data_IF_906773541232
#
_entry.id   IF_906773541232
#
_cell.length_a   1.000
_cell.length_b   1.000
_cell.length_c   1.000
_cell.angle_alpha   90.00
_cell.angle_beta   90.00
_cell.angle_gamma   90.00
#
_symmetry.space_group_name_H-M   'P 1'
#
loop_
_entity.id
_entity.type
_entity.pdbx_description
1 polymer ?
#
# COMPACT_ATOMS: atom_id res chain seq x y z
N UNK A 1 -24.09 -60.54 -11.81
CA UNK A 1 -23.38 -59.37 -10.45
C UNK A 1 -21.79 -59.45 -11.34
N UNK A 2 -21.18 -60.37 -11.65
CA UNK A 2 -19.75 -59.89 -12.39
C UNK A 2 -19.71 -58.88 -13.23
N UNK A 3 -20.71 -58.68 -13.82
CA UNK A 3 -20.34 -57.24 -15.07
C UNK A 3 -20.19 -55.80 -14.37
N UNK A 4 -21.86 -56.02 -13.43
CA UNK A 4 -21.69 -54.92 -12.39
C UNK A 4 -20.67 -53.86 -11.85
N UNK A 5 -20.15 -55.14 -11.11
CA UNK A 5 -18.63 -54.88 -10.25
C UNK A 5 -17.58 -54.48 -11.04
N UNK A 6 -17.04 -55.44 -11.78
CA UNK A 6 -16.22 -54.73 -13.10
C UNK A 6 -17.26 -53.10 -13.75
N UNK A 7 -17.74 -52.64 -13.65
CA UNK A 7 -17.84 -51.43 -14.20
C UNK A 7 -17.90 -50.55 -13.27
N UNK A 8 -18.54 -51.23 -11.88
CA UNK A 8 -18.12 -49.98 -10.04
C UNK A 8 -16.57 -49.97 -10.26
N UNK A 9 -15.74 -50.96 -10.70
CA UNK A 9 -14.23 -50.58 -10.28
C UNK A 9 -13.65 -49.87 -11.51
N UNK A 10 -14.18 -50.03 -13.00
CA UNK A 10 -13.77 -49.26 -13.38
C UNK A 10 -14.31 -47.93 -13.20
N UNK A 11 -15.18 -47.24 -13.28
CA UNK A 11 -15.49 -45.91 -12.35
C UNK A 11 -14.90 -45.63 -11.76
N UNK A 12 -14.52 -46.23 -10.55
CA UNK A 12 -14.24 -45.73 -9.19
C UNK A 12 -12.10 -45.36 -9.63
N UNK A 13 -11.74 -46.56 -10.74
CA UNK A 13 -10.06 -46.74 -11.03
C UNK A 13 -10.24 -44.67 -11.80
N UNK A 14 -11.30 -44.93 -12.99
CA UNK A 14 -11.57 -43.49 -13.10
C UNK A 14 -11.45 -42.35 -12.75
N UNK A 15 -12.50 -42.24 -11.47
CA UNK A 15 -12.70 -41.28 -10.50
C UNK A 15 -10.75 -40.68 -9.71
N UNK A 16 -10.51 -41.84 -9.23
CA UNK A 16 -9.39 -42.11 -8.86
C UNK A 16 -8.07 -41.40 -9.79
N UNK A 17 -8.20 -41.72 -10.77
CA UNK A 17 -6.84 -41.23 -11.70
C UNK A 17 -7.65 -39.93 -12.32
N UNK A 18 -8.71 -39.09 -12.41
CA UNK A 18 -8.96 -38.16 -12.24
C UNK A 18 -8.80 -37.20 -10.70
N UNK A 19 -8.74 -37.45 -10.08
CA UNK A 19 -8.22 -36.80 -8.68
C UNK A 19 -7.16 -36.66 -8.77
N UNK A 20 -6.09 -37.54 -9.08
CA UNK A 20 -4.75 -37.42 -9.02
C UNK A 20 -4.20 -36.28 -10.31
N UNK A 21 -4.72 -36.62 -11.08
CA UNK A 21 -4.72 -35.60 -11.97
C UNK A 21 -5.08 -33.89 -11.90
N UNK A 22 -6.42 -33.93 -11.12
CA UNK A 22 -6.66 -32.59 -11.00
C UNK A 22 -5.77 -32.48 -9.66
N UNK A 23 -5.74 -33.42 -8.48
CA UNK A 23 -4.29 -32.55 -7.41
C UNK A 23 -3.71 -32.60 -7.86
N UNK A 24 -2.84 -33.13 -8.75
CA UNK A 24 -1.07 -33.06 -9.57
C UNK A 24 -0.97 -31.32 -10.44
N UNK A 25 -2.59 -31.06 -11.21
CA UNK A 25 -2.32 -29.91 -11.74
C UNK A 25 -2.71 -28.48 -10.92
N UNK A 26 -3.30 -28.99 -9.56
CA UNK A 26 -3.58 -27.99 -8.39
C UNK A 26 -2.26 -28.12 -7.63
N UNK A 27 -1.45 -28.79 -7.22
CA UNK A 27 -0.31 -28.82 -6.52
C UNK A 27 0.87 -28.12 -7.23
N UNK A 28 0.94 -28.27 -9.13
CA UNK A 28 2.24 -27.52 -9.04
C UNK A 28 1.45 -26.61 -9.74
N UNK A 29 0.51 -25.58 -9.37
CA UNK A 29 -0.17 -24.06 -9.37
C UNK A 29 0.31 -23.42 -8.08
N UNK A 30 -0.49 -24.61 -7.03
CA UNK A 30 0.41 -24.20 -5.64
C UNK A 30 1.64 -24.33 -5.58
N UNK A 31 2.32 -25.20 -6.06
CA UNK A 31 3.77 -25.13 -5.42
C UNK A 31 4.47 -23.95 -6.32
N UNK A 32 4.48 -22.68 -5.61
CA UNK A 32 5.27 -21.51 -6.30
C UNK A 32 6.63 -21.74 -5.89
N UNK A 33 7.32 -22.41 -7.22
CA UNK A 33 8.63 -22.45 -7.43
C UNK A 33 8.73 -20.29 -6.90
N UNK A 34 9.85 -20.04 -6.25
CA UNK A 34 10.31 -18.90 -6.23
C UNK A 34 11.29 -18.51 -7.26
N UNK A 35 10.57 -18.31 -8.34
CA UNK A 35 11.26 -17.88 -9.55
C UNK A 35 12.12 -16.36 -9.40
N UNK A 36 12.80 -16.40 -8.06
CA UNK A 36 13.92 -15.29 -7.55
C UNK A 36 14.62 -15.30 -8.53
N UNK A 37 14.47 -13.73 -9.41
CA UNK A 37 15.30 -13.55 -10.54
C UNK A 37 16.22 -12.11 -9.73
N UNK A 38 17.43 -11.97 -9.57
CA UNK A 38 17.79 -10.93 -9.23
C UNK A 38 17.71 -9.93 -10.43
N UNK A 39 16.54 -9.37 -10.71
CA UNK A 39 16.48 -8.21 -11.71
C UNK A 39 16.49 -7.10 -10.77
N UNK A 40 17.14 -6.00 -10.82
CA UNK A 40 17.09 -4.31 -10.54
C UNK A 40 16.16 -3.72 -11.84
N UNK A 41 14.99 -3.80 -11.14
CA UNK A 41 13.77 -3.18 -12.07
C UNK A 41 14.55 -1.51 -11.66
N UNK A 42 14.83 -0.92 -13.00
CA UNK A 42 14.98 0.27 -12.48
C UNK A 42 14.32 1.14 -11.61
N UNK A 43 14.46 2.32 -11.06
CA UNK A 43 13.12 3.02 -9.79
C UNK A 43 12.56 3.49 -11.10
N UNK A 44 11.35 3.99 -11.13
CA UNK A 44 9.97 4.56 -11.67
C UNK A 44 11.24 6.00 -12.03
N UNK A 45 11.22 6.32 -13.32
CA UNK A 45 11.75 7.92 -13.45
C UNK A 45 10.87 8.73 -13.09
N UNK A 46 11.77 9.69 -12.14
CA UNK A 46 10.87 11.03 -11.71
C UNK A 46 10.72 11.77 -12.89
N UNK A 47 9.57 12.87 -12.94
CA UNK A 47 9.84 13.91 -14.54
C UNK A 47 10.79 14.82 -13.97
N UNK A 48 11.22 15.34 -14.73
CA UNK A 48 11.71 16.72 -14.65
C UNK A 48 11.21 17.56 -13.86
N UNK A 49 10.17 17.71 -14.52
CA UNK A 49 9.16 19.10 -13.38
C UNK A 49 7.87 18.42 -13.14
N UNK A 50 6.75 18.85 -12.41
CA UNK A 50 5.94 18.50 -11.43
C UNK A 50 4.26 19.27 -12.70
N UNK A 51 4.72 19.80 -13.29
CA UNK A 51 3.66 20.77 -13.97
C UNK A 51 2.75 21.67 -12.78
N UNK A 52 3.56 21.64 -11.29
CA UNK A 52 2.27 22.07 -10.33
C UNK A 52 3.42 23.64 -9.97
N UNK A 53 2.32 24.49 -9.45
CA UNK A 53 2.59 25.48 -9.01
C UNK A 53 3.40 25.94 -7.36
N UNK A 54 3.31 24.30 -6.92
CA UNK A 54 4.39 24.21 -5.73
C UNK A 54 5.53 24.34 -5.94
N UNK A 55 6.23 24.42 -4.84
CA UNK A 55 7.96 24.03 -5.46
C UNK A 55 8.19 22.70 -5.56
N UNK A 56 9.24 22.31 -6.19
CA UNK A 56 9.66 21.15 -6.92
C UNK A 56 9.94 20.38 -5.62
N UNK A 57 10.64 20.48 -4.60
CA UNK A 57 10.98 20.20 -3.35
C UNK A 57 9.92 20.33 -2.58
N UNK A 58 8.73 20.77 -2.81
CA UNK A 58 7.95 20.29 -1.44
C UNK A 58 7.36 19.20 -0.91
N UNK A 59 7.68 18.37 -1.62
CA UNK A 59 7.14 16.89 -1.01
C UNK A 59 7.84 16.50 -0.35
N UNK A 60 9.02 16.65 -0.59
CA UNK A 60 11.08 16.09 0.10
C UNK A 60 10.85 17.21 1.49
N UNK A 61 10.15 18.53 1.21
CA UNK A 61 10.74 19.38 2.44
C UNK A 61 9.33 19.39 3.23
N UNK A 62 8.27 19.27 2.94
CA UNK A 62 6.79 19.54 3.80
C UNK A 62 6.06 17.92 3.98
N UNK A 63 5.87 17.05 3.08
CA UNK A 63 5.47 16.01 3.12
C UNK A 63 6.04 14.60 3.69
N UNK A 64 7.33 14.53 3.04
CA UNK A 64 7.87 13.14 3.84
C UNK A 64 8.49 13.84 5.04
N UNK A 65 9.38 14.81 5.39
CA UNK A 65 9.08 14.83 7.08
C UNK A 65 8.34 14.62 8.13
N UNK A 66 6.50 14.81 7.42
CA UNK A 66 5.46 14.27 8.41
C UNK A 66 5.26 12.92 8.26
N UNK A 67 5.48 12.37 7.44
CA UNK A 67 5.31 10.88 6.65
C UNK A 67 6.71 10.36 7.97
N UNK A 68 7.68 10.70 8.12
CA UNK A 68 8.81 10.27 8.44
C UNK A 68 8.42 9.97 10.36
N UNK A 69 7.93 11.62 10.60
CA UNK A 69 7.80 11.51 11.94
C UNK A 69 6.56 10.90 12.44
N UNK A 70 5.55 10.98 11.62
CA UNK A 70 4.02 10.79 11.92
C UNK A 70 3.53 9.16 11.55
N UNK A 71 3.61 8.58 10.85
CA UNK A 71 3.21 7.62 9.98
C UNK A 71 4.38 6.45 9.61
N UNK A 72 5.45 6.27 9.08
CA UNK A 72 6.24 5.31 8.88
C UNK A 72 6.84 4.36 9.70
N UNK A 73 6.11 5.22 10.97
CA UNK A 73 6.41 3.91 12.20
C UNK A 73 5.29 2.13 12.21
N UNK A 74 3.84 2.70 11.42
CA UNK A 74 3.28 1.59 10.48
C UNK A 74 3.59 1.25 8.97
N UNK A 75 3.47 2.22 8.88
CA UNK A 75 3.81 2.15 7.08
C UNK A 75 5.24 2.30 6.20
N UNK A 76 6.31 1.71 7.39
CA UNK A 76 7.66 1.65 7.33
C UNK A 76 8.09 0.38 6.38
N UNK A 77 7.21 -0.51 6.70
CA UNK A 77 7.95 -2.14 5.98
C UNK A 77 6.93 -3.36 5.11
N UNK A 78 7.42 -4.39 5.18
CA UNK A 78 6.39 -5.08 4.44
C UNK A 78 4.80 -5.46 4.86
N UNK A 79 4.76 -5.40 6.74
CA UNK A 79 4.16 -5.11 7.84
C UNK A 79 3.33 -4.14 7.64
N UNK A 80 2.95 -3.52 6.49
CA UNK A 80 2.53 -2.55 6.63
C UNK A 80 1.35 -2.03 6.63
N UNK A 81 -0.28 -1.99 7.27
CA UNK A 81 -1.39 -1.76 6.64
C UNK A 81 -1.39 -1.68 5.57
N UNK A 82 -2.70 -3.02 4.83
CA UNK A 82 -2.48 -2.80 3.33
C UNK A 82 -1.53 -2.69 2.24
N UNK A 83 -0.52 -2.76 2.87
CA UNK A 83 1.18 -3.20 2.21
C UNK A 83 1.37 -1.41 1.69
N UNK A 84 0.52 -0.42 2.87
CA UNK A 84 0.74 1.18 2.23
C UNK A 84 2.30 1.64 2.54
N UNK A 85 2.79 2.38 2.01
CA UNK A 85 4.35 2.53 1.91
C UNK A 85 4.90 3.81 2.05
N UNK A 86 5.12 4.50 3.05
CA UNK A 86 5.09 5.70 3.06
C UNK A 86 6.69 6.79 3.52
N UNK A 87 7.81 5.70 3.20
CA UNK A 87 9.11 5.90 3.52
C UNK A 87 9.19 6.88 2.27
N UNK A 88 8.96 6.85 1.15
CA UNK A 88 9.06 7.85 -0.20
C UNK A 88 8.01 7.49 -0.82
N UNK A 89 8.05 8.58 -2.08
CA UNK A 89 7.30 8.72 -3.29
C UNK A 89 6.56 7.51 -4.07
N UNK A 90 7.39 6.41 -4.83
CA UNK A 90 7.24 5.42 -4.88
C UNK A 90 6.25 4.83 -4.28
N UNK A 91 6.61 4.43 -3.26
CA UNK A 91 5.62 3.60 -2.08
C UNK A 91 4.12 4.24 -1.96
N UNK A 92 4.26 5.54 -1.95
CA UNK A 92 3.12 6.59 -2.50
C UNK A 92 2.06 6.50 -3.09
N UNK A 93 2.63 6.09 -4.13
CA UNK A 93 2.24 6.16 -6.28
C UNK A 93 1.55 5.20 -5.80
N UNK A 94 2.61 3.61 -5.59
CA UNK A 94 2.22 2.48 -5.73
C UNK A 94 0.89 2.49 -4.84
N UNK A 95 0.92 2.91 -3.89
CA UNK A 95 -0.29 3.00 -3.05
C UNK A 95 -0.95 1.85 -2.18
N UNK A 96 -2.28 1.80 -1.30
CA UNK A 96 -2.66 0.59 -1.03
C UNK A 96 -3.13 -0.18 -1.75
N UNK A 97 -2.81 -1.76 -1.16
CA UNK A 97 -3.60 -3.28 -1.39
C UNK A 97 -5.34 -3.16 -1.03
N UNK A 98 -6.04 -3.90 -1.95
CA UNK A 98 -7.66 -3.80 -1.27
C UNK A 98 -7.37 -4.98 -0.79
N UNK A 99 -6.64 -6.10 -0.57
CA UNK A 99 -6.30 -7.34 0.24
C UNK A 99 -5.40 -7.18 1.39
N UNK A 100 -5.72 -7.41 2.25
CA UNK A 100 -5.56 -7.13 3.78
C UNK A 100 -3.89 -8.77 3.98
N UNK A 101 -2.99 -8.10 3.90
CA UNK A 101 -1.60 -9.01 3.66
C UNK A 101 -1.84 -9.61 5.01
N UNK A 102 -2.73 -9.56 6.07
CA UNK A 102 -2.29 -10.20 7.43
C UNK A 102 -3.37 -11.28 7.31
N UNK A 103 -4.19 -11.15 6.36
CA UNK A 103 -5.50 -12.76 6.17
C UNK A 103 -5.03 -13.86 6.26
N UNK A 104 -5.87 -14.84 6.74
CA UNK A 104 -5.52 -16.33 6.64
C UNK A 104 -5.35 -16.81 5.53
N UNK A 105 -4.00 -17.06 5.08
CA UNK A 105 -4.17 -17.41 3.83
C UNK A 105 -4.06 -19.21 4.07
N UNK A 106 -4.15 -19.99 3.07
CA UNK A 106 -3.90 -21.21 3.32
C UNK A 106 -3.10 -22.01 2.40
N UNK A 107 -1.99 -21.06 1.55
CA UNK A 107 -1.31 -21.02 0.29
C UNK A 107 -0.03 -20.08 0.88
N UNK A 108 1.16 -20.08 -0.07
CA UNK A 108 2.05 -18.58 0.56
C UNK A 108 1.59 -17.60 -0.38
N UNK A 109 1.72 -16.78 -0.33
CA UNK A 109 1.53 -15.36 -1.13
C UNK A 109 3.35 -14.71 -1.65
N UNK A 110 3.18 -14.58 -3.15
CA UNK A 110 4.23 -14.08 -3.58
C UNK A 110 5.05 -12.74 -2.83
N UNK A 111 6.22 -12.26 -2.44
CA UNK A 111 6.49 -11.21 -1.85
C UNK A 111 5.83 -10.15 -2.82
N UNK A 112 5.52 -8.85 -1.96
CA UNK A 112 5.37 -7.58 -2.86
C UNK A 112 6.40 -6.67 -2.60
N UNK A 113 7.53 -6.56 -3.08
CA UNK A 113 8.30 -5.46 -3.17
C UNK A 113 7.91 -4.13 -4.17
N UNK A 114 8.83 -3.07 -3.58
CA UNK A 114 8.20 -1.70 -4.70
C UNK A 114 8.49 -1.80 -5.94
N UNK A 115 9.79 -2.53 -6.33
CA UNK A 115 10.70 -2.67 -7.53
C UNK A 115 10.08 -3.97 -7.97
N UNK A 116 8.84 -4.70 -8.18
CA UNK A 116 8.53 -6.23 -8.78
C UNK A 116 7.54 -5.72 -9.67
N UNK A 117 6.94 -3.94 -10.24
CA UNK A 117 6.03 -3.86 -11.39
C UNK A 117 6.82 -3.32 -12.30
N UNK A 118 6.70 -2.97 -13.13
CA UNK A 118 7.44 -1.90 -13.97
C UNK A 118 6.80 -0.77 -14.12
N UNK A 119 5.01 -0.59 -13.87
CA UNK A 119 4.79 0.52 -13.96
C UNK A 119 3.41 0.79 -12.71
N UNK A 120 2.81 1.63 -12.48
CA UNK A 120 1.52 1.90 -11.48
C UNK A 120 0.31 1.17 -11.94
N UNK A 121 0.37 1.23 -13.72
CA UNK A 121 -0.98 0.52 -14.03
C UNK A 121 -0.44 -1.01 -13.67
N UNK A 122 0.55 -1.43 -13.93
CA UNK A 122 0.58 -2.86 -13.47
C UNK A 122 0.42 -3.25 -12.02
N UNK A 123 0.80 -2.55 -11.21
CA UNK A 123 0.25 -2.21 -9.59
C UNK A 123 -1.39 -2.11 -9.38
N UNK A 124 -1.71 -1.60 -10.50
CA UNK A 124 -3.64 -1.40 -9.89
C UNK A 124 -3.90 -2.89 -10.70
N UNK A 125 -3.41 -3.72 -11.38
CA UNK A 125 -3.80 -4.87 -12.07
C UNK A 125 -3.49 -5.97 -10.93
N UNK A 126 -2.70 -5.36 -10.16
CA UNK A 126 -2.20 -6.57 -8.81
C UNK A 126 -3.17 -6.15 -7.69
N UNK A 127 -3.84 -5.24 -7.94
CA UNK A 127 -4.67 -4.64 -6.69
C UNK A 127 -5.07 -3.31 -5.80
N UNK A 128 -3.93 -3.11 -6.13
CA UNK A 128 -3.24 -1.64 -5.28
C UNK A 128 -3.99 -0.30 -5.84
N UNK A 129 -4.50 0.37 -5.10
CA UNK A 129 -5.07 1.60 -5.34
C UNK A 129 -4.23 2.56 -5.07
N UNK A 130 -4.78 3.63 -6.20
CA UNK A 130 -3.91 4.65 -5.25
C UNK A 130 -4.61 6.10 -3.79
N UNK A 131 -3.89 6.11 -3.06
CA UNK A 131 -3.66 6.73 -1.69
C UNK A 131 -4.33 8.46 -1.86
N UNK A 132 -3.77 8.90 -2.64
CA UNK A 132 -3.98 10.33 -3.60
C UNK A 132 -4.67 9.91 -4.71
N UNK A 133 -5.53 11.08 -5.27
CA UNK A 133 -6.05 11.85 -6.76
C UNK A 133 -5.03 12.50 -7.59
N UNK A 134 -4.65 12.27 -8.34
CA UNK A 134 -3.97 12.70 -9.25
C UNK A 134 -4.20 13.43 -10.17
N UNK A 135 -5.65 13.44 -10.24
CA UNK A 135 -6.82 14.01 -11.80
C UNK A 135 -7.80 14.42 -11.74
N UNK A 136 -8.55 15.11 -12.62
CA UNK A 136 -9.82 15.78 -12.43
C UNK A 136 -9.40 17.34 -11.88
N UNK A 137 -10.45 18.26 -11.50
CA UNK A 137 -10.36 19.19 -10.82
C UNK A 137 -9.71 19.41 -9.61
N UNK A 138 -9.00 20.23 -9.30
CA UNK A 138 -8.29 20.50 -7.98
C UNK A 138 -9.26 20.89 -7.03
N UNK A 139 -9.89 21.02 -6.37
CA UNK A 139 -10.72 20.70 -5.54
C UNK A 139 -11.45 19.69 -5.33
N UNK A 140 -11.46 19.01 -5.94
CA UNK A 140 -12.44 17.52 -6.04
C UNK A 140 -11.15 16.14 -5.49
N UNK A 141 -9.70 16.84 -5.90
CA UNK A 141 -8.90 16.12 -5.19
C UNK A 141 -9.08 14.99 -3.91
N UNK A 142 -8.94 16.34 -2.70
CA UNK A 142 -8.70 15.79 -1.54
C UNK A 142 -9.67 14.83 -1.07
N UNK A 143 -11.09 15.09 -1.79
CA UNK A 143 -12.38 14.64 -1.44
C UNK A 143 -12.01 13.29 -1.97
N UNK A 144 -11.91 12.50 -3.38
CA UNK A 144 -11.27 11.78 -3.55
C UNK A 144 -10.09 10.87 -3.22
N UNK A 145 -9.15 11.35 -2.34
CA UNK A 145 -8.23 11.40 -1.79
C UNK A 145 -8.27 10.65 -0.38
N UNK A 146 -7.58 8.83 -0.90
CA UNK A 146 -8.32 8.24 0.64
C UNK A 146 -6.99 8.65 1.92
N UNK A 147 -6.20 8.90 1.51
CA UNK A 147 -5.10 9.62 2.53
C UNK A 147 -5.74 11.05 3.31
N UNK A 148 -6.06 12.08 2.14
CA UNK A 148 -6.67 13.01 3.01
C UNK A 148 -7.72 12.84 4.10
N UNK A 149 -8.91 11.69 3.47
CA UNK A 149 -9.67 11.35 4.07
C UNK A 149 -9.65 10.73 5.23
N UNK A 150 -8.62 10.28 5.69
CA UNK A 150 -8.07 9.32 6.69
C UNK A 150 -7.50 10.57 7.81
N UNK A 151 -7.14 11.41 6.98
CA UNK A 151 -6.24 12.74 7.77
C UNK A 151 -7.61 13.76 8.62
N UNK A 152 -8.17 13.68 7.97
CA UNK A 152 -9.90 15.00 8.03
C UNK A 152 -10.01 13.34 9.33
N UNK A 153 -10.58 12.50 9.34
CA UNK A 153 -11.13 11.71 10.00
C UNK A 153 -10.36 11.55 11.86
N UNK A 154 -9.01 11.66 11.29
CA UNK A 154 -8.17 12.01 12.58
C UNK A 154 -8.36 13.40 13.18
N UNK A 155 -8.54 14.69 12.39
CA UNK A 155 -8.51 15.81 13.03
C UNK A 155 -9.89 16.10 13.51
N UNK A 156 -11.03 15.45 13.25
CA UNK A 156 -12.49 15.31 13.79
C UNK A 156 -12.30 14.46 15.24
N UNK A 157 -11.83 13.27 15.30
CA UNK A 157 -12.14 12.26 15.74
C UNK A 157 -10.96 12.25 17.69
N UNK A 158 -9.58 12.40 17.03
CA UNK A 158 -8.14 11.89 17.54
C UNK A 158 -7.83 13.69 18.00
N UNK A 159 -8.88 14.41 18.96
CA UNK A 159 -8.30 15.51 19.33
C UNK A 159 -7.85 14.93 20.72
N UNK A 160 -6.57 15.24 21.61
CA UNK A 160 -6.36 14.79 23.17
C UNK A 160 -7.88 15.62 23.92
N UNK A 161 -8.39 15.17 24.84
CA UNK A 161 -8.17 13.67 25.48
C UNK A 161 -9.06 12.83 24.60
N UNK A 162 -8.94 11.86 23.54
CA UNK A 162 -9.64 10.74 22.71
C UNK A 162 -9.81 9.42 23.35
N UNK A 163 -10.60 8.96 23.28
CA UNK A 163 -10.40 7.11 24.06
C UNK A 163 -9.95 6.52 22.59
N UNK A 164 -9.09 5.53 23.44
CA UNK A 164 -8.36 4.09 22.68
C UNK A 164 -9.19 2.86 22.53
N UNK A 165 -10.75 3.10 23.43
CA UNK A 165 -11.19 1.70 23.41
C UNK A 165 -12.50 1.68 21.64
N UNK A 166 -12.70 2.68 21.52
CA UNK A 166 -13.12 2.22 20.34
C UNK A 166 -12.37 1.59 18.72
N UNK A 167 -11.14 1.71 18.97
CA UNK A 167 -9.65 0.96 18.59
C UNK A 167 -9.52 -0.51 18.73
N UNK A 168 -10.36 -0.70 19.86
CA UNK A 168 -9.73 -2.10 20.61
C UNK A 168 -9.88 -3.02 19.51
N UNK A 169 -11.43 -3.18 19.03
CA UNK A 169 -12.11 -4.38 18.13
C UNK A 169 -11.28 -3.88 16.80
N UNK A 170 -10.60 -2.78 16.32
CA UNK A 170 -9.62 -3.20 15.06
C UNK A 170 -8.33 -3.10 15.47
N UNK A 171 -7.66 -3.20 16.51
CA UNK A 171 -6.32 -4.19 16.65
C UNK A 171 -6.76 -5.37 17.37
N UNK A 172 -7.36 -6.10 17.32
CA UNK A 172 -7.51 -7.07 17.78
C UNK A 172 -7.66 -8.18 16.47
N UNK A 173 -8.50 -7.82 15.53
CA UNK A 173 -8.86 -8.31 14.46
C UNK A 173 -7.65 -8.24 13.03
N UNK A 174 -6.56 -8.17 13.33
CA UNK A 174 -5.64 -8.00 12.04
C UNK A 174 -5.69 -8.76 10.56
N UNK A 175 -6.21 -9.78 11.01
CA UNK A 175 -6.71 -11.16 9.94
C UNK A 175 -8.02 -10.68 9.28
N UNK A 176 -8.95 -9.74 9.61
CA UNK A 176 -10.09 -9.32 9.42
C UNK A 176 -9.98 -7.29 9.02
N UNK A 177 -8.49 -7.04 9.01
CA UNK A 177 -8.70 -5.78 8.32
C UNK A 177 -9.39 -5.54 6.98
N UNK A 178 -10.06 -4.28 6.86
CA UNK A 178 -10.78 -3.75 5.82
C UNK A 178 -9.59 -2.75 4.88
N UNK A 179 -8.92 -2.96 3.92
CA UNK A 179 -8.12 -2.20 2.72
C UNK A 179 -9.29 -1.34 1.93
N UNK A 180 -10.49 0.14 2.60
CA UNK A 180 -10.86 0.29 1.43
C UNK A 180 -9.81 0.92 0.17
N UNK A 181 -10.56 1.04 -0.80
CA UNK A 181 -10.10 1.56 -1.75
C UNK A 181 -10.91 3.06 -1.99
N UNK A 182 -10.61 3.88 -3.16
CA UNK A 182 -11.45 5.37 -3.10
C UNK A 182 -12.95 5.39 -3.04
N UNK A 183 -13.67 4.03 -3.55
CA UNK A 183 -15.15 3.81 -3.37
C UNK A 183 -15.27 3.89 -2.31
N UNK A 184 -14.95 2.83 -0.86
CA UNK A 184 -15.29 2.21 -0.10
C UNK A 184 -14.92 2.96 1.40
N UNK A 185 -13.99 3.60 1.18
CA UNK A 185 -13.58 4.67 2.38
C UNK A 185 -14.52 5.34 3.14
N UNK A 186 -15.86 5.77 2.47
CA UNK A 186 -17.09 5.99 3.20
C UNK A 186 -17.52 5.27 3.93
N UNK A 187 -18.51 4.12 3.41
CA UNK A 187 -18.56 2.69 4.45
C UNK A 187 -17.70 3.01 5.85
N UNK A 188 -16.39 2.35 4.71
CA UNK A 188 -15.31 1.87 6.25
C UNK A 188 -15.47 3.43 7.33
N UNK A 189 -14.95 4.84 7.33
CA UNK A 189 -15.36 5.93 8.26
C UNK A 189 -16.45 5.90 8.82
N UNK A 190 -17.99 5.75 8.28
CA UNK A 190 -18.92 5.83 8.94
C UNK A 190 -19.14 4.70 9.61
N UNK A 191 -18.78 3.50 9.45
CA UNK A 191 -18.62 2.43 10.84
C UNK A 191 -17.60 2.12 11.38
N UNK A 192 -16.61 3.28 11.19
CA UNK A 192 -15.36 3.66 12.10
C UNK A 192 -14.89 4.48 12.04
N UNK A 193 -15.81 5.71 12.86
CA UNK A 193 -15.15 7.35 12.91
C UNK A 193 -13.83 7.37 13.41
N UNK A 194 -13.88 7.02 14.72
CA UNK A 194 -12.07 6.81 14.89
C UNK A 194 -11.16 6.09 14.74
N UNK A 195 -11.16 5.31 13.28
CA UNK A 195 -10.30 4.91 12.61
C UNK A 195 -9.38 5.84 11.98
N UNK A 196 -9.80 7.31 12.20
CA UNK A 196 -8.78 8.12 10.89
C UNK A 196 -7.46 8.20 11.79
N UNK A 197 -6.34 8.50 10.60
CA UNK A 197 -4.85 9.07 10.55
C UNK A 197 -4.41 10.06 11.41
N UNK A 198 -3.44 10.04 11.76
CA UNK A 198 -2.48 9.26 12.66
C UNK A 198 -3.43 7.74 13.67
N UNK A 199 -3.26 7.14 13.18
CA UNK A 199 -4.01 5.66 13.91
C UNK A 199 -4.05 5.59 15.15
N UNK A 200 -4.94 5.53 16.29
CA UNK A 200 -4.37 5.36 17.84
C UNK A 200 -3.63 6.86 18.61
N UNK A 201 -3.33 7.98 17.61
CA UNK A 201 -2.08 9.00 17.74
C UNK A 201 -2.89 10.44 17.70
N UNK A 202 -2.31 11.39 18.35
CA UNK A 202 -3.18 12.37 18.13
C UNK A 202 -3.28 12.48 16.87
N UNK A 203 -4.36 13.56 16.09
CA UNK A 203 -4.22 14.32 15.03
C UNK A 203 -3.30 15.31 14.67
N UNK A 204 -2.76 15.38 13.87
CA UNK A 204 -2.00 16.07 13.20
C UNK A 204 -2.06 17.55 13.21
N UNK A 205 -1.42 18.41 13.68
CA UNK A 205 -1.40 20.15 13.84
C UNK A 205 -1.94 20.65 12.40
N UNK A 206 -2.54 21.67 12.86
CA UNK A 206 -3.64 22.37 11.69
C UNK A 206 -2.32 22.94 10.57
N UNK A 207 -0.84 23.32 10.75
CA UNK A 207 -0.15 23.71 9.86
C UNK A 207 0.12 22.53 8.93
N UNK A 208 0.48 21.48 9.34
CA UNK A 208 0.95 19.89 9.00
C UNK A 208 -0.62 19.48 7.84
N UNK A 209 -1.58 19.44 8.38
CA UNK A 209 -2.89 19.28 7.96
C UNK A 209 -2.73 20.04 6.30
N UNK A 210 -2.68 21.14 6.56
CA UNK A 210 -2.80 21.94 5.56
C UNK A 210 -1.51 21.85 4.55
N UNK A 211 -0.18 21.64 4.78
CA UNK A 211 0.35 20.86 3.58
C UNK A 211 0.05 19.89 2.93
N UNK A 212 -0.89 19.23 3.31
CA UNK A 212 -1.70 17.83 2.89
C UNK A 212 -2.33 18.46 2.09
N UNK A 213 -3.15 19.05 2.77
CA UNK A 213 -3.97 19.54 1.85
C UNK A 213 -4.30 20.40 0.19
N UNK A 214 -2.92 21.63 0.44
CA UNK A 214 -2.39 22.19 -0.56
C UNK A 214 -1.98 21.12 -1.46
N UNK A 215 -0.88 20.22 -1.30
CA UNK A 215 -0.57 19.17 -2.33
C UNK A 215 -1.20 18.26 -2.69
N UNK A 216 -1.99 18.00 -2.38
CA UNK A 216 -2.93 17.09 -2.77
C UNK A 216 -4.28 17.77 -4.01
N UNK A 217 -4.60 18.88 -3.70
CA UNK A 217 -5.44 19.90 -4.76
C UNK A 217 -4.29 20.24 -5.21
N UNK A 218 -2.75 20.00 -5.72
CA UNK A 218 -2.23 20.47 -6.41
C UNK A 218 -1.47 19.43 -7.12
N UNK A 219 -2.32 17.97 -6.92
CA UNK A 219 -1.94 17.01 -7.76
C UNK A 219 -1.28 16.12 -7.07
N UNK A 220 -0.29 16.20 -5.82
CA UNK A 220 0.26 15.24 -5.00
C UNK A 220 1.39 15.19 -6.13
N UNK A 221 2.26 16.21 -6.77
CA UNK A 221 3.68 15.98 -7.22
C UNK A 221 4.14 15.68 -6.58
N UNK A 222 5.34 14.61 -7.34
CA UNK A 222 6.27 13.88 -6.28
C UNK A 222 7.67 14.78 -6.74
N UNK A 223 8.68 14.53 -6.04
CA UNK A 223 9.85 15.67 -6.14
C UNK A 223 10.27 15.13 -8.00
N UNK A 224 11.37 16.02 -8.60
CA UNK A 224 12.12 15.74 -9.91
C UNK A 224 12.92 14.97 -9.56
N UNK A 225 13.37 14.57 -10.64
CA UNK A 225 14.58 14.05 -11.10
C UNK A 225 15.97 14.51 -10.58
N UNK A 226 16.37 16.29 -10.88
CA UNK A 226 17.01 16.79 -10.26
C UNK A 226 17.06 16.89 -8.44
N UNK A 227 15.81 17.23 -8.22
CA UNK A 227 15.75 16.98 -6.62
C UNK A 227 16.40 15.59 -6.04
N UNK A 228 16.06 14.79 -6.84
CA UNK A 228 16.34 13.16 -6.77
C UNK A 228 18.16 13.07 -6.72
N UNK A 229 18.52 13.35 -7.62
CA UNK A 229 19.67 13.19 -8.10
C UNK A 229 20.94 14.32 -6.75
N UNK A 230 19.93 15.25 -6.42
CA UNK A 230 20.90 16.08 -5.39
C UNK A 230 21.39 15.32 -4.05
N UNK A 231 20.30 14.70 -3.52
CA UNK A 231 19.56 13.51 -2.26
C UNK A 231 20.68 11.97 -2.91
N UNK A 232 21.14 12.00 -3.51
CA UNK A 232 22.19 10.94 -3.92
C UNK A 232 23.47 11.61 -4.13
N UNK A 233 23.94 12.54 -3.72
CA UNK A 233 25.46 13.23 -3.59
C UNK A 233 25.57 12.87 -2.08
N UNK A 234 26.23 12.11 -1.95
CA UNK A 234 26.99 12.30 -0.05
C UNK A 234 27.20 13.65 0.09
N UNK A 235 26.66 14.51 1.09
CA UNK A 235 26.91 15.06 2.05
C UNK A 235 28.20 15.58 2.53
N UNK A 236 28.95 13.89 2.64
CA UNK A 236 30.30 14.08 3.37
C UNK A 236 30.89 13.31 2.74
N UNK A 237 31.32 13.36 1.58
CA UNK A 237 31.82 11.84 0.66
C UNK A 237 33.65 11.65 1.48
N UNK A 238 34.19 12.54 2.02
CA UNK A 238 35.11 12.30 2.91
C UNK A 238 35.33 11.57 4.07
N UNK A 239 34.01 11.43 5.19
CA UNK A 239 33.72 10.66 5.91
C UNK A 239 33.12 9.31 5.39
N UNK A 240 32.74 9.22 5.15
CA UNK A 240 32.01 7.83 4.62
C UNK A 240 33.72 7.07 3.88
N UNK A 241 34.35 7.77 3.33
CA UNK A 241 36.05 7.11 2.59
C UNK A 241 36.28 6.86 3.84
N UNK A 242 36.31 7.31 4.85
CA UNK A 242 36.97 7.03 6.00
C UNK A 242 36.72 5.54 6.78
N UNK A 243 35.31 5.00 6.53
CA UNK A 243 34.96 4.02 7.29
C UNK A 243 35.09 2.79 6.08
N UNK A 244 35.50 2.69 5.06
CA UNK A 244 35.41 1.98 3.93
C UNK A 244 37.49 1.45 3.69
#
# INVERSE_FOLDING_TARGET
>A
MKNKVRYTAVVLMLLLLAGVIAGSIFWNQVEQQSDWQPFVLMPTVYPETTDSHLDSNFYLDKIQPIFNRRCIVCHGCLDSPCLLKLTCYEGLSRGARRVNPDATHVFAEKPVRLGDQPSLDAWREQGFCSVVEQQGLPEERPAKSILFRMLVAGTEHNQPPFDLKPLEPIYHSVNEHLCPCERGIDAYLKQRPTAGMPFGMPALPADENQFFSEWITAGSPGPTADAMASLQKLAMPEIVARWE
#
